data_IF_314002013929
#
_entry.id   IF_314002013929
#
_cell.length_a   1.000
_cell.length_b   1.000
_cell.length_c   1.000
_cell.angle_alpha   90.00
_cell.angle_beta   90.00
_cell.angle_gamma   90.00
#
_symmetry.space_group_name_H-M   'P 1'
#
loop_
_entity.id
_entity.type
_entity.pdbx_description
1 polymer ?
#
# COMPACT_ATOMS: atom_id res chain seq x y z
N UNK A 1 -10.94 -9.86 -13.68
CA UNK A 1 -12.36 -9.60 -13.43
C UNK A 1 -12.31 -7.77 -12.70
N UNK A 2 -13.16 -6.85 -14.40
CA UNK A 2 -12.61 -5.43 -13.94
C UNK A 2 -14.21 -4.89 -12.77
N UNK A 3 -13.67 -4.17 -11.44
CA UNK A 3 -14.82 -4.10 -10.47
C UNK A 3 -15.32 -2.70 -11.23
N UNK A 4 -16.20 -2.11 -11.18
CA UNK A 4 -16.96 -1.13 -11.96
C UNK A 4 -17.35 -0.31 -10.49
N UNK A 5 -15.95 0.99 -10.39
CA UNK A 5 -16.53 1.87 -9.37
C UNK A 5 -17.94 2.82 -9.93
N UNK A 6 -19.55 3.05 -9.26
CA UNK A 6 -20.29 3.94 -9.76
C UNK A 6 -20.42 4.94 -8.69
N UNK A 7 -20.34 6.43 -8.93
CA UNK A 7 -20.41 7.46 -8.39
C UNK A 7 -21.54 7.90 -8.42
N UNK A 8 -22.48 8.37 -7.44
CA UNK A 8 -23.73 9.01 -7.88
C UNK A 8 -24.56 10.10 -6.74
N UNK A 9 -24.32 11.02 -7.22
CA UNK A 9 -24.92 12.40 -5.99
C UNK A 9 -23.85 11.95 -4.53
N UNK A 10 -22.50 12.00 -5.11
CA UNK A 10 -21.71 11.58 -4.10
C UNK A 10 -21.37 10.55 -3.27
N UNK A 11 -22.34 9.21 -3.41
CA UNK A 11 -22.17 7.97 -2.93
C UNK A 11 -21.46 6.61 -3.47
N UNK A 12 -20.51 6.27 -2.77
CA UNK A 12 -19.64 5.09 -3.76
C UNK A 12 -20.86 4.12 -3.79
N UNK A 13 -20.26 3.03 -4.69
CA UNK A 13 -20.60 1.82 -5.10
C UNK A 13 -19.90 0.50 -5.28
N UNK A 14 -19.95 -0.42 -4.28
CA UNK A 14 -19.67 -1.06 -4.74
C UNK A 14 -20.09 -2.07 -5.44
N UNK A 15 -19.64 -3.12 -6.48
CA UNK A 15 -20.59 -4.41 -7.04
C UNK A 15 -20.73 -5.13 -6.56
N UNK A 16 -20.84 -5.61 -5.52
CA UNK A 16 -21.38 -6.71 -5.04
C UNK A 16 -23.45 -6.85 -5.81
N UNK A 17 -23.29 -7.97 -6.47
CA UNK A 17 -24.78 -8.49 -7.16
C UNK A 17 -26.06 -7.88 -6.42
N UNK A 18 -26.28 -7.90 -5.41
CA UNK A 18 -27.07 -7.59 -4.24
C UNK A 18 -27.42 -6.16 -4.25
N UNK A 19 -26.58 -5.41 -4.19
CA UNK A 19 -26.11 -3.75 -4.03
C UNK A 19 -26.60 -2.82 -5.66
N UNK A 20 -26.15 -3.51 -5.95
CA UNK A 20 -26.46 -2.74 -7.86
C UNK A 20 -28.39 -2.71 -7.82
N UNK A 21 -28.84 -3.37 -7.61
CA UNK A 21 -30.25 -3.65 -7.62
C UNK A 21 -31.13 -2.93 -6.55
N UNK A 22 -30.58 -2.62 -5.66
CA UNK A 22 -31.30 -1.44 -4.34
C UNK A 22 -30.32 -0.09 -4.72
N UNK A 23 -29.67 0.03 -5.75
CA UNK A 23 -29.13 1.45 -6.00
C UNK A 23 -29.97 2.00 -7.03
N UNK A 24 -29.93 0.87 -8.00
CA UNK A 24 -30.88 1.39 -9.40
C UNK A 24 -32.07 1.65 -8.59
N UNK A 25 -32.76 1.05 -8.14
CA UNK A 25 -34.12 1.16 -7.55
C UNK A 25 -34.17 2.93 -7.06
N UNK A 26 -33.45 3.34 -6.46
CA UNK A 26 -33.44 5.08 -6.00
C UNK A 26 -32.75 6.04 -6.96
N UNK A 27 -32.84 5.27 -7.95
CA UNK A 27 -32.99 6.10 -9.21
C UNK A 27 -33.89 7.22 -9.84
N UNK A 28 -34.52 8.09 -10.20
CA UNK A 28 -35.60 8.46 -10.66
C UNK A 28 -35.25 8.76 -12.25
N UNK A 29 -36.53 8.48 -13.07
CA UNK A 29 -36.11 9.03 -14.71
C UNK A 29 -35.99 10.35 -14.52
N UNK A 30 -34.90 10.64 -15.37
CA UNK A 30 -34.72 11.82 -15.91
C UNK A 30 -33.10 12.56 -14.68
N UNK A 31 -32.82 11.58 -14.23
CA UNK A 31 -31.42 11.44 -12.85
C UNK A 31 -30.36 11.72 -13.80
N UNK A 32 -29.66 12.59 -13.94
CA UNK A 32 -28.39 12.77 -14.18
C UNK A 32 -27.54 12.15 -13.07
N UNK A 33 -26.42 11.00 -14.04
CA UNK A 33 -25.55 10.36 -13.12
C UNK A 33 -24.10 10.38 -14.13
N UNK A 34 -23.14 10.85 -12.83
CA UNK A 34 -21.64 10.32 -13.18
C UNK A 34 -20.75 9.39 -13.08
N UNK A 35 -21.04 9.11 -14.07
CA UNK A 35 -20.20 7.17 -13.79
C UNK A 35 -18.57 7.77 -14.18
N UNK A 36 -17.82 7.03 -13.03
CA UNK A 36 -16.20 7.06 -13.47
C UNK A 36 -15.73 5.71 -13.15
N UNK A 37 -15.25 5.05 -14.66
CA UNK A 37 -14.80 4.06 -14.58
C UNK A 37 -12.99 3.85 -14.15
N UNK A 38 -13.17 3.19 -13.00
CA UNK A 38 -11.21 2.73 -12.89
C UNK A 38 -11.14 1.60 -12.64
N UNK A 39 -9.85 1.25 -13.30
CA UNK A 39 -9.37 -0.23 -13.41
C UNK A 39 -9.28 -0.35 -11.68
N UNK A 40 -10.08 -1.16 -11.60
CA UNK A 40 -9.83 -2.41 -9.94
C UNK A 40 -8.16 -2.57 -10.39
N UNK A 41 -7.15 -1.77 -9.80
CA UNK A 41 -6.09 -2.49 -8.77
C UNK A 41 -6.69 -2.77 -7.79
N UNK A 42 -6.42 -3.99 -6.93
CA UNK A 42 -6.40 -4.12 -5.89
C UNK A 42 -5.55 -3.93 -4.65
N UNK A 43 -5.77 -2.58 -3.87
CA UNK A 43 -4.83 -2.24 -3.05
C UNK A 43 -4.34 -3.33 -2.05
N UNK A 44 -3.11 -3.25 -1.63
CA UNK A 44 -2.31 -4.18 -0.85
C UNK A 44 -3.74 -5.01 0.00
N UNK A 45 -3.09 -5.94 0.08
CA UNK A 45 -3.90 -6.87 0.79
C UNK A 45 -3.76 -6.83 2.57
N UNK A 46 -4.56 -7.18 3.16
CA UNK A 46 -4.45 -6.84 4.60
C UNK A 46 -3.37 -7.57 5.35
N UNK A 47 -3.49 -9.01 4.65
CA UNK A 47 -2.36 -9.82 4.79
C UNK A 47 -0.81 -9.08 4.52
N UNK A 48 -0.65 -9.09 3.39
CA UNK A 48 0.17 -8.31 2.98
C UNK A 48 0.85 -7.24 3.75
N UNK A 49 0.37 -6.00 4.25
CA UNK A 49 0.70 -5.21 5.47
C UNK A 49 0.62 -5.59 6.59
N UNK A 50 -0.05 -6.60 7.53
CA UNK A 50 0.78 -7.31 8.73
C UNK A 50 2.06 -8.06 8.67
N UNK A 51 2.65 -8.72 6.96
CA UNK A 51 3.36 -9.06 7.14
C UNK A 51 4.33 -8.44 6.98
N UNK A 52 4.40 -7.27 6.32
CA UNK A 52 5.29 -6.12 6.55
C UNK A 52 5.99 -5.62 7.80
N UNK A 53 4.79 -5.48 8.14
CA UNK A 53 4.62 -4.96 9.54
C UNK A 53 5.40 -5.89 10.35
N UNK A 54 5.53 -7.16 10.92
CA UNK A 54 5.86 -8.42 11.34
C UNK A 54 7.40 -8.28 11.01
N UNK A 55 8.19 -8.05 9.71
CA UNK A 55 9.41 -8.22 8.95
C UNK A 55 10.14 -7.24 9.40
N UNK A 56 9.12 -5.49 9.31
CA UNK A 56 9.89 -4.22 9.56
C UNK A 56 10.36 -4.30 11.55
N UNK A 57 9.51 -5.43 12.29
CA UNK A 57 9.47 -4.98 13.41
C UNK A 57 10.52 -6.33 13.65
N UNK A 58 10.96 -7.19 13.49
CA UNK A 58 12.40 -7.87 13.43
C UNK A 58 13.78 -7.28 13.17
N UNK A 59 13.36 -6.70 11.71
CA UNK A 59 14.39 -5.66 11.18
C UNK A 59 14.81 -4.70 12.60
N UNK A 60 13.70 -3.93 13.04
CA UNK A 60 13.87 -2.48 13.52
C UNK A 60 14.75 -3.10 15.28
N UNK A 61 14.27 -4.82 15.16
CA UNK A 61 15.03 -5.02 16.74
C UNK A 61 16.23 -5.28 16.69
N UNK A 62 16.27 -6.00 14.99
CA UNK A 62 17.84 -6.58 15.31
C UNK A 62 18.87 -5.13 14.88
N UNK A 63 18.47 -4.65 14.21
CA UNK A 63 19.08 -3.10 13.88
C UNK A 63 19.18 -2.33 15.19
N UNK A 64 18.94 -2.58 16.27
CA UNK A 64 18.65 -2.01 17.25
C UNK A 64 17.92 0.01 16.48
N UNK A 65 17.04 -0.15 16.27
CA UNK A 65 16.23 0.88 15.56
C UNK A 65 14.55 0.77 15.80
N UNK A 66 14.26 2.22 15.69
CA UNK A 66 12.92 2.56 16.00
C UNK A 66 12.00 2.13 14.67
N UNK A 67 10.70 1.88 15.35
CA UNK A 67 9.69 1.44 14.39
C UNK A 67 9.93 2.04 13.25
N UNK A 68 9.68 3.46 13.48
CA UNK A 68 9.51 4.44 11.99
C UNK A 68 10.80 4.68 11.61
N UNK A 69 11.72 4.83 12.10
CA UNK A 69 13.01 4.60 11.01
C UNK A 69 13.54 3.55 10.64
N UNK A 70 13.23 2.04 11.11
CA UNK A 70 13.45 1.01 10.44
C UNK A 70 12.10 0.85 8.94
N UNK A 71 10.97 1.59 9.45
CA UNK A 71 9.85 2.27 8.04
C UNK A 71 10.31 2.65 7.16
N UNK A 72 10.72 4.08 7.79
CA UNK A 72 11.87 4.92 6.84
C UNK A 72 12.92 4.41 5.41
N UNK A 73 13.77 3.61 6.04
CA UNK A 73 14.70 2.79 5.57
C UNK A 73 14.57 2.00 4.40
N UNK A 74 13.53 0.89 5.13
CA UNK A 74 13.00 0.11 4.31
C UNK A 74 12.38 0.54 3.15
N UNK A 75 11.71 0.99 3.27
CA UNK A 75 10.90 2.11 2.16
C UNK A 75 12.02 2.94 1.22
N UNK A 76 12.59 3.78 1.67
CA UNK A 76 14.02 4.14 0.71
C UNK A 76 14.91 3.06 0.08
N UNK A 77 15.16 1.95 0.62
CA UNK A 77 15.65 1.22 -0.28
C UNK A 77 15.03 0.40 -1.19
N UNK A 78 13.45 0.05 -0.37
CA UNK A 78 12.60 -0.66 -0.90
C UNK A 78 10.95 -0.56 -1.56
N UNK A 79 11.01 0.24 -1.59
CA UNK A 79 9.67 1.51 -0.93
C UNK A 79 9.70 2.38 -2.27
N UNK A 80 8.58 3.40 -2.59
CA UNK A 80 8.50 4.36 -3.64
C UNK A 80 8.53 5.63 -2.90
N UNK A 81 9.38 6.75 -3.23
CA UNK A 81 9.47 7.73 -2.78
C UNK A 81 10.21 8.41 -3.83
N UNK A 82 10.15 10.06 -3.85
CA UNK A 82 11.03 11.18 -4.76
C UNK A 82 11.81 11.38 -3.70
N UNK A 83 12.99 12.09 -4.18
CA UNK A 83 13.81 13.13 -3.60
C UNK A 83 13.04 14.30 -3.90
N UNK A 84 13.29 15.41 -2.49
CA UNK A 84 13.11 16.78 -2.68
C UNK A 84 14.33 16.93 -3.17
N UNK A 85 13.69 18.22 -4.04
CA UNK A 85 14.86 19.43 -4.58
C UNK A 85 13.67 20.34 -4.87
N UNK A 86 14.51 21.45 -5.73
CA UNK A 86 13.35 23.30 -5.61
C UNK A 86 12.72 23.15 -6.78
N UNK A 87 12.98 21.84 -7.69
CA UNK A 87 11.40 21.53 -8.86
C UNK A 87 10.58 20.43 -8.15
N UNK A 88 10.86 20.43 -7.03
CA UNK A 88 9.81 19.10 -6.54
C UNK A 88 8.06 19.53 -6.95
N UNK A 89 7.91 18.60 -8.07
CA UNK A 89 6.34 18.38 -7.66
C UNK A 89 5.87 17.03 -7.02
N UNK A 90 4.55 17.95 -6.04
CA UNK A 90 3.84 17.39 -5.31
C UNK A 90 3.29 15.90 -5.39
N UNK A 91 3.46 14.76 -5.97
CA UNK A 91 2.54 13.83 -6.41
C UNK A 91 1.33 13.35 -5.79
N UNK A 92 0.72 12.75 -7.37
CA UNK A 92 -1.35 12.51 -6.75
C UNK A 92 -1.47 11.90 -5.47
N UNK A 93 -0.66 10.42 -4.72
CA UNK A 93 -0.67 10.08 -3.70
C UNK A 93 -0.14 10.24 -2.32
N UNK A 94 -0.56 9.98 -1.69
CA UNK A 94 -1.05 10.81 -0.45
C UNK A 94 0.69 10.02 0.52
N UNK A 95 1.50 10.64 1.05
CA UNK A 95 3.07 10.61 1.61
C UNK A 95 3.21 11.32 2.46
N UNK A 96 4.46 11.03 2.90
CA UNK A 96 4.93 12.26 4.27
C UNK A 96 6.47 12.17 3.46
N UNK A 97 6.86 13.54 3.65
CA UNK A 97 8.33 14.31 3.67
C UNK A 97 8.96 13.51 5.15
N UNK A 98 10.19 12.54 5.20
CA UNK A 98 10.75 11.88 5.86
C UNK A 98 12.49 12.19 5.61
N UNK A 99 12.93 13.01 6.24
CA UNK A 99 15.10 12.75 6.58
C UNK A 99 15.16 12.11 6.57
N UNK A 100 16.11 10.93 5.84
CA UNK A 100 16.91 10.26 6.00
C UNK A 100 18.46 9.90 5.34
N UNK A 101 19.51 9.46 5.88
CA UNK A 101 20.36 9.33 5.42
C UNK A 101 21.18 10.67 4.96
N UNK A 102 20.56 11.47 5.58
CA UNK A 102 20.96 13.33 4.85
C UNK A 102 20.32 13.92 3.85
N UNK A 103 19.51 13.09 3.49
CA UNK A 103 18.56 13.65 2.26
C UNK A 103 16.93 13.56 2.83
N UNK A 104 16.17 14.50 1.58
CA UNK A 104 14.58 15.06 2.03
C UNK A 104 14.41 14.24 1.23
N UNK A 105 12.99 13.20 1.64
CA UNK A 105 12.42 12.76 0.34
C UNK A 105 10.83 12.55 0.75
N UNK A 106 10.23 12.58 -0.35
CA UNK A 106 8.58 12.17 0.05
C UNK A 106 8.03 10.81 -0.13
N UNK A 107 8.04 10.05 0.73
CA UNK A 107 7.72 8.92 1.06
C UNK A 107 6.23 8.46 0.42
N UNK A 108 5.85 7.71 -0.39
CA UNK A 108 4.21 7.00 -0.85
C UNK A 108 3.39 6.46 0.59
N UNK A 109 2.61 7.17 0.99
CA UNK A 109 1.64 5.75 2.12
C UNK A 109 1.71 4.61 1.91
N UNK A 110 2.28 3.71 2.69
CA UNK A 110 2.03 1.89 2.50
C UNK A 110 0.41 1.37 2.26
N UNK A 111 -0.48 2.64 2.98
CA UNK A 111 -1.73 2.71 2.18
C UNK A 111 -2.43 2.59 1.22
N UNK A 112 -1.70 3.30 0.07
CA UNK A 112 -1.72 3.66 -1.37
C UNK A 112 -0.59 2.95 -2.33
N UNK A 113 -0.16 2.02 -1.24
CA UNK A 113 0.51 0.85 -2.19
C UNK A 113 -0.33 0.19 -3.20
N UNK A 114 0.11 -0.30 -4.13
CA UNK A 114 -0.58 -1.41 -5.29
C UNK A 114 0.14 -2.81 -4.45
N UNK A 115 -0.35 -3.66 -4.94
CA UNK A 115 -0.15 -5.00 -4.99
C UNK A 115 1.28 -4.83 -5.29
N UNK A 116 1.69 -4.87 -6.60
CA UNK A 116 3.37 -4.97 -6.68
C UNK A 116 4.41 -4.01 -5.86
N UNK A 117 3.65 -2.99 -5.63
CA UNK A 117 4.88 -2.27 -5.31
C UNK A 117 4.86 -2.59 -3.33
N UNK A 118 4.11 -3.37 -2.77
CA UNK A 118 3.69 -3.99 -1.79
C UNK A 118 4.82 -5.57 -1.30
N UNK A 119 4.16 -6.08 -2.36
CA UNK A 119 5.30 -7.09 -2.94
C UNK A 119 6.72 -6.86 -2.60
N UNK A 120 7.40 -5.94 -3.27
CA UNK A 120 8.46 -5.64 -4.22
C UNK A 120 8.93 -4.97 -2.54
N UNK A 121 8.63 -4.01 -1.52
CA UNK A 121 8.44 -3.63 -0.20
C UNK A 121 8.81 -4.88 0.15
N UNK A 122 7.89 -5.99 0.35
CA UNK A 122 8.28 -7.29 1.14
C UNK A 122 9.08 -7.82 0.88
N UNK A 123 9.21 -8.07 -0.23
CA UNK A 123 11.16 -8.91 -1.06
C UNK A 123 11.91 -8.61 -0.35
N UNK A 124 12.02 -6.93 -0.97
CA UNK A 124 13.43 -5.66 -0.62
C UNK A 124 13.35 -6.35 1.18
N UNK A 125 12.35 -6.11 1.99
CA UNK A 125 12.57 -6.30 3.05
C UNK A 125 12.76 -7.82 3.77
N UNK A 126 12.66 -8.62 3.38
CA UNK A 126 13.33 -10.04 3.48
C UNK A 126 14.81 -9.98 2.88
N UNK A 127 15.29 -9.44 2.00
CA UNK A 127 16.54 -9.43 1.52
C UNK A 127 17.25 -8.41 2.21
N UNK A 128 16.80 -7.37 2.92
CA UNK A 128 17.72 -6.72 4.13
C UNK A 128 17.51 -7.69 5.35
N UNK A 129 17.04 -8.13 5.91
CA UNK A 129 16.83 -9.28 6.82
C UNK A 129 17.86 -10.27 6.89
N UNK A 130 18.00 -10.64 5.88
CA UNK A 130 18.95 -12.45 5.15
C UNK A 130 20.57 -10.94 4.79
N UNK A 131 20.63 -9.99 4.19
CA UNK A 131 21.75 -9.35 4.13
C UNK A 131 22.57 -9.11 5.64
N UNK A 132 21.24 -8.51 6.66
CA UNK A 132 21.64 -8.24 8.34
C UNK A 132 21.94 -9.68 8.68
N UNK A 133 21.83 -10.51 8.63
CA UNK A 133 21.97 -11.84 8.79
C UNK A 133 21.01 -11.91 10.19
N UNK A 134 19.63 -11.46 10.03
CA UNK A 134 18.42 -11.25 10.88
C UNK A 134 17.43 -12.16 10.73
N UNK A 135 17.42 -13.47 11.44
CA UNK A 135 16.43 -14.40 11.60
C UNK A 135 15.06 -14.28 11.22
N UNK A 136 14.65 -14.69 10.28
CA UNK A 136 13.18 -14.86 9.91
C UNK A 136 12.12 -15.55 9.24
N UNK A 137 13.14 -17.02 9.56
CA UNK A 137 12.54 -18.64 9.06
C UNK A 137 10.89 -18.88 9.46
N UNK A 138 10.69 -18.57 10.77
CA UNK A 138 9.44 -18.18 11.33
C UNK A 138 8.51 -17.30 10.36
N UNK A 139 8.92 -16.31 9.92
CA UNK A 139 7.73 -15.60 9.29
C UNK A 139 7.89 -15.96 7.92
N UNK A 140 9.07 -16.31 7.57
CA UNK A 140 8.61 -17.20 6.00
C UNK A 140 8.09 -18.06 5.80
N UNK A 141 7.73 -19.37 6.59
CA UNK A 141 7.23 -20.67 6.77
C UNK A 141 5.54 -19.66 7.35
N UNK A 142 5.06 -18.36 8.41
CA UNK A 142 3.71 -17.94 8.07
C UNK A 142 3.56 -17.54 6.75
N UNK A 143 3.83 -17.38 5.54
CA UNK A 143 3.40 -16.51 4.29
C UNK A 143 3.20 -17.53 3.49
N UNK A 144 4.05 -18.69 3.54
CA UNK A 144 4.02 -19.72 2.79
C UNK A 144 2.57 -20.60 3.07
N UNK A 145 2.06 -20.43 4.25
CA UNK A 145 1.10 -21.52 4.85
C UNK A 145 -0.41 -20.93 4.65
N UNK A 146 -0.40 -18.96 4.12
CA UNK A 146 -1.22 -18.49 3.81
C UNK A 146 -1.79 -18.62 2.34
N UNK A 147 -0.49 -19.09 1.41
CA UNK A 147 -0.68 -18.67 -0.11
C UNK A 147 -0.79 -20.21 -0.47
N UNK A 148 -0.63 -21.15 0.25
CA UNK A 148 -0.73 -22.51 0.01
C UNK A 148 -2.00 -22.64 -0.04
#
# INVERSE_FOLDING_TARGET
>A
MEIIKCIVKGMELHPEDDKIHRFCAKIEDGTAVKMKLSVWESGRSENASRYFHKLRDRYAGAMGYTREYAKAELKHDWGVWLQYDEDFETPKWAGKFVEIFTVIVFMKSTAEYTMKEMNLLIEGTIKSCIDNSIDIEDLIKEREATHG
#
